data_IF_120076655355
#
_entry.id   IF_120076655355
#
_cell.length_a   1.000
_cell.length_b   1.000
_cell.length_c   1.000
_cell.angle_alpha   90.00
_cell.angle_beta   90.00
_cell.angle_gamma   90.00
#
_symmetry.space_group_name_H-M   'P 1'
#
loop_
_entity.id
_entity.type
_entity.pdbx_description
1 polymer ?
#
# COMPACT_ATOMS: atom_id res chain seq x y z
N UNK A 1 -43.40 -71.71 7.16
CA UNK A 1 -43.46 -72.18 8.86
C UNK A 1 -41.63 -72.31 8.55
N UNK A 2 -41.41 -71.34 10.60
CA UNK A 2 -40.59 -71.41 10.88
C UNK A 2 -38.76 -71.26 10.71
N UNK A 3 -38.32 -70.15 10.89
CA UNK A 3 -36.96 -69.92 11.32
C UNK A 3 -35.84 -70.69 11.33
N UNK A 4 -34.75 -70.41 10.63
CA UNK A 4 -33.73 -70.28 11.44
C UNK A 4 -32.55 -69.34 11.58
N UNK A 5 -32.08 -69.15 12.43
CA UNK A 5 -30.84 -67.90 13.21
C UNK A 5 -29.59 -68.69 12.43
N UNK A 6 -28.95 -68.05 11.59
CA UNK A 6 -27.37 -68.09 11.90
C UNK A 6 -26.72 -66.51 11.87
N UNK A 7 -26.19 -66.41 13.19
CA UNK A 7 -24.75 -64.93 13.07
C UNK A 7 -23.63 -65.41 12.43
N UNK A 8 -23.56 -65.08 11.63
CA UNK A 8 -22.11 -64.53 11.02
C UNK A 8 -21.48 -63.16 11.21
N UNK A 9 -20.42 -62.48 11.87
CA UNK A 9 -20.03 -61.21 12.50
C UNK A 9 -18.52 -60.79 11.46
N UNK A 10 -19.78 -60.17 10.45
CA UNK A 10 -18.31 -59.48 8.95
C UNK A 10 -18.00 -58.04 9.55
N UNK A 11 -16.77 -57.80 10.26
CA UNK A 11 -16.07 -56.97 10.78
C UNK A 11 -15.99 -55.55 9.52
N UNK A 12 -16.78 -55.15 9.22
CA UNK A 12 -17.01 -53.61 7.67
C UNK A 12 -16.30 -52.82 7.91
N UNK A 13 -14.91 -52.20 7.93
CA UNK A 13 -14.05 -51.13 7.89
C UNK A 13 -14.98 -50.54 6.96
N UNK A 14 -16.24 -49.07 7.82
CA UNK A 14 -16.17 -48.03 6.58
C UNK A 14 -15.28 -47.13 6.18
N UNK A 15 -14.72 -47.07 5.50
CA UNK A 15 -13.47 -46.22 4.42
C UNK A 15 -14.73 -45.43 3.59
N UNK A 16 -14.85 -44.04 4.63
CA UNK A 16 -15.50 -42.98 3.95
C UNK A 16 -14.69 -42.51 2.80
N UNK A 17 -15.30 -42.81 1.60
CA UNK A 17 -14.71 -42.13 0.67
C UNK A 17 -15.59 -40.82 0.34
N UNK A 18 -14.99 -39.35 0.54
CA UNK A 18 -15.63 -38.23 0.20
C UNK A 18 -14.67 -37.60 -0.77
N UNK A 19 -16.02 -37.95 -2.28
CA UNK A 19 -15.34 -37.11 -3.29
C UNK A 19 -16.04 -35.41 -3.01
N UNK A 20 -14.74 -34.77 -3.00
CA UNK A 20 -15.11 -33.52 -2.69
C UNK A 20 -14.93 -32.57 -4.29
N UNK A 21 -16.13 -32.46 -5.18
CA UNK A 21 -15.55 -32.09 -6.30
C UNK A 21 -15.17 -30.49 -5.86
N UNK A 22 -14.16 -30.17 -6.96
CA UNK A 22 -13.12 -29.50 -6.76
C UNK A 22 -13.95 -28.11 -7.75
N UNK A 23 -14.76 -27.45 -6.31
CA UNK A 23 -15.12 -25.91 -6.58
C UNK A 23 -13.60 -25.15 -6.66
N UNK A 24 -13.12 -24.92 -7.87
CA UNK A 24 -12.09 -23.75 -8.54
C UNK A 24 -12.07 -22.98 -7.56
N UNK A 25 -11.01 -22.73 -6.40
CA UNK A 25 -10.64 -21.79 -5.65
C UNK A 25 -10.28 -20.89 -6.56
N UNK A 26 -10.65 -20.22 -6.67
CA UNK A 26 -10.04 -18.73 -7.56
C UNK A 26 -9.04 -18.54 -6.31
N UNK A 27 -8.13 -18.78 -6.91
CA UNK A 27 -7.00 -18.18 -6.04
C UNK A 27 -6.47 -16.58 -6.31
N UNK A 28 -7.37 -16.33 -5.19
CA UNK A 28 -6.94 -14.38 -5.11
C UNK A 28 -5.71 -14.55 -4.59
N UNK A 29 -4.58 -14.48 -5.79
CA UNK A 29 -3.19 -13.86 -5.94
C UNK A 29 -3.15 -13.07 -4.85
N UNK A 30 -2.63 -13.39 -3.56
CA UNK A 30 -2.70 -12.64 -1.76
C UNK A 30 -1.62 -11.81 -2.28
N UNK A 31 -1.79 -10.41 -3.15
CA UNK A 31 -0.44 -9.61 -3.78
C UNK A 31 0.05 -8.79 -2.23
N UNK A 32 1.33 -9.17 -1.92
CA UNK A 32 1.76 -8.25 -0.67
C UNK A 32 1.10 -6.82 -1.05
N UNK A 33 1.25 -5.64 0.49
CA UNK A 33 0.88 -4.98 0.05
C UNK A 33 1.88 -4.12 1.19
N UNK A 34 2.42 -3.11 0.24
CA UNK A 34 3.55 -2.32 0.67
C UNK A 34 3.46 -1.18 1.22
N UNK A 35 3.92 -0.44 2.14
CA UNK A 35 3.85 0.87 2.51
C UNK A 35 4.56 2.06 1.83
N UNK A 36 4.16 3.24 2.51
CA UNK A 36 4.54 4.21 1.12
C UNK A 36 5.79 4.73 1.09
N UNK A 37 6.91 4.16 1.63
CA UNK A 37 8.55 4.29 1.74
C UNK A 37 8.79 3.15 0.46
N UNK A 38 7.69 2.33 -0.29
CA UNK A 38 8.39 0.81 -1.28
C UNK A 38 8.59 2.00 -2.37
N UNK A 39 9.98 0.95 -2.74
CA UNK A 39 10.35 0.97 -3.88
C UNK A 39 10.29 0.12 -5.07
N UNK A 40 9.26 -0.60 -4.75
CA UNK A 40 9.10 -1.26 -5.88
C UNK A 40 7.48 -1.76 -5.91
N UNK A 41 7.22 -1.87 -6.44
CA UNK A 41 5.28 -2.87 -6.19
C UNK A 41 5.14 -3.50 -7.89
N UNK A 42 3.89 -4.31 -7.90
CA UNK A 42 3.48 -5.19 -8.45
C UNK A 42 1.93 -5.26 -9.33
N UNK A 43 2.56 -5.22 -10.29
CA UNK A 43 1.13 -4.89 -11.69
C UNK A 43 0.82 -5.86 -12.63
N UNK A 44 -0.12 -7.12 -12.54
CA UNK A 44 -0.45 -7.89 -13.16
C UNK A 44 0.91 -9.09 -13.21
N UNK A 45 1.47 -9.39 -13.40
CA UNK A 45 2.55 -9.78 -13.75
C UNK A 45 4.02 -9.46 -14.32
N UNK A 46 4.11 -7.83 -13.91
CA UNK A 46 4.98 -7.56 -13.93
C UNK A 46 5.41 -6.87 -12.62
N UNK A 47 6.58 -6.82 -12.42
CA UNK A 47 7.22 -6.03 -10.94
C UNK A 47 8.06 -4.74 -11.54
N UNK A 48 7.53 -3.42 -11.38
CA UNK A 48 8.42 -1.87 -11.36
C UNK A 48 8.78 -1.90 -10.34
N UNK A 49 10.13 -1.23 -10.45
CA UNK A 49 11.14 -0.59 -9.49
C UNK A 49 11.74 0.39 -9.62
N UNK A 50 12.27 1.67 -8.67
CA UNK A 50 12.85 2.45 -8.93
C UNK A 50 14.30 2.47 -8.32
N UNK A 51 15.45 3.19 -8.51
CA UNK A 51 16.77 3.47 -7.88
C UNK A 51 16.56 5.54 -8.04
N UNK A 52 17.49 5.80 -8.03
CA UNK A 52 17.79 7.12 -7.98
C UNK A 52 17.10 8.06 -9.30
N UNK A 53 17.23 7.05 -10.30
CA UNK A 53 16.61 7.92 -11.67
C UNK A 53 15.76 6.81 -12.39
N UNK A 54 15.83 5.80 -12.22
CA UNK A 54 15.53 5.13 -13.34
C UNK A 54 14.00 4.30 -12.72
N UNK A 55 12.97 3.72 -13.59
CA UNK A 55 12.16 2.54 -13.36
C UNK A 55 12.43 1.18 -13.93
N UNK A 56 12.42 0.63 -13.78
CA UNK A 56 13.29 -0.74 -13.93
C UNK A 56 11.80 -1.56 -14.07
N UNK A 57 11.62 -1.96 -15.19
CA UNK A 57 10.63 -3.14 -15.49
C UNK A 57 10.84 -4.48 -15.57
N UNK A 58 10.39 -5.69 -14.90
CA UNK A 58 10.42 -6.85 -14.90
C UNK A 58 9.17 -7.34 -15.21
N UNK A 59 9.66 -8.60 -16.02
CA UNK A 59 8.40 -9.32 -16.32
C UNK A 59 8.16 -10.36 -15.13
N UNK A 60 7.71 -11.22 -14.48
CA UNK A 60 7.60 -12.07 -13.36
C UNK A 60 6.47 -12.77 -13.72
N UNK A 61 6.44 -13.31 -15.34
CA UNK A 61 5.32 -14.43 -15.48
C UNK A 61 5.76 -15.91 -15.00
N UNK A 62 7.38 -15.96 -15.29
CA UNK A 62 7.85 -16.90 -14.40
C UNK A 62 8.68 -15.89 -13.46
N UNK A 63 8.04 -16.28 -12.10
CA UNK A 63 8.39 -15.95 -10.22
C UNK A 63 10.01 -16.83 -10.33
N UNK A 64 10.36 -17.83 -10.61
CA UNK A 64 11.16 -18.64 -10.46
C UNK A 64 12.57 -17.67 -11.22
N UNK A 65 12.08 -17.37 -12.32
CA UNK A 65 13.38 -16.77 -12.97
C UNK A 65 12.73 -15.39 -13.74
N UNK A 66 12.56 -13.96 -12.92
CA UNK A 66 12.48 -12.83 -13.48
C UNK A 66 13.39 -12.24 -14.40
N UNK A 67 12.46 -11.56 -15.86
CA UNK A 67 13.15 -11.31 -16.59
C UNK A 67 12.98 -9.16 -16.71
N UNK A 68 14.08 -8.83 -16.92
CA UNK A 68 14.13 -7.50 -16.66
C UNK A 68 13.67 -7.11 -18.80
N UNK A 69 12.64 -6.64 -18.46
CA UNK A 69 11.82 -6.31 -19.96
C UNK A 69 12.05 -4.55 -20.49
N UNK A 70 12.26 -3.88 -19.50
CA UNK A 70 12.31 -2.50 -20.14
C UNK A 70 12.92 -1.67 -18.23
N UNK A 71 13.57 -0.21 -18.91
CA UNK A 71 14.44 0.18 -17.96
C UNK A 71 13.83 2.02 -18.96
N UNK A 72 13.55 2.62 -17.83
CA UNK A 72 12.81 4.02 -18.06
C UNK A 72 13.94 5.04 -17.47
N UNK A 73 14.48 5.86 -17.90
CA UNK A 73 14.84 7.12 -17.10
C UNK A 73 13.79 8.18 -16.95
N UNK A 74 13.47 8.61 -15.36
CA UNK A 74 11.90 8.92 -14.93
C UNK A 74 12.92 10.17 -13.92
N UNK A 75 13.94 10.62 -14.15
CA UNK A 75 14.33 11.89 -13.56
C UNK A 75 15.23 11.81 -12.50
N UNK A 76 15.68 12.38 -11.44
CA UNK A 76 16.82 12.49 -10.46
C UNK A 76 16.04 12.27 -8.96
N UNK A 77 16.93 11.53 -8.03
CA UNK A 77 16.51 11.88 -6.23
C UNK A 77 14.74 11.48 -6.31
N UNK A 78 14.87 10.18 -6.98
CA UNK A 78 13.77 9.39 -7.11
C UNK A 78 13.58 8.33 -5.61
N UNK A 79 12.27 8.26 -4.78
CA UNK A 79 12.50 8.19 -3.70
C UNK A 79 11.72 6.92 -3.03
N UNK A 80 10.71 6.93 -3.90
CA UNK A 80 9.54 6.17 -3.56
C UNK A 80 8.42 5.46 -5.03
N UNK A 81 8.12 4.65 -4.78
CA UNK A 81 7.32 4.20 -6.22
C UNK A 81 5.55 3.45 -5.23
N UNK A 82 4.46 3.89 -5.75
CA UNK A 82 3.35 3.79 -5.33
C UNK A 82 2.33 3.19 -6.16
N UNK A 83 1.91 2.12 -6.15
CA UNK A 83 0.61 1.84 -7.61
C UNK A 83 -1.04 2.06 -6.84
N UNK A 84 -1.74 2.48 -8.04
CA UNK A 84 -3.03 2.47 -7.73
C UNK A 84 -3.35 1.99 -9.23
N UNK A 85 -4.42 0.73 -9.60
CA UNK A 85 -4.58 0.18 -10.43
C UNK A 85 -3.48 0.38 -11.92
N UNK A 86 -3.63 1.03 -13.05
CA UNK A 86 -2.40 0.86 -14.13
C UNK A 86 -2.14 2.23 -14.23
N UNK A 87 -1.71 2.89 -12.77
CA UNK A 87 -0.82 4.24 -12.36
C UNK A 87 0.13 4.17 -11.49
N UNK A 88 1.59 4.54 -11.94
CA UNK A 88 2.45 4.31 -10.93
C UNK A 88 2.10 5.79 -10.43
N UNK A 89 2.51 6.13 -9.18
CA UNK A 89 2.80 7.47 -8.32
C UNK A 89 4.39 7.14 -7.89
N UNK A 90 5.13 8.59 -8.60
CA UNK A 90 6.93 7.99 -7.99
C UNK A 90 6.90 9.46 -7.97
N UNK A 91 7.28 9.13 -5.83
CA UNK A 91 7.63 10.18 -5.32
C UNK A 91 9.19 10.82 -5.63
N UNK A 92 10.06 11.68 -5.77
CA UNK A 92 10.96 12.35 -5.86
C UNK A 92 10.90 13.44 -4.79
N UNK A 93 12.05 13.93 -4.56
CA UNK A 93 12.56 15.20 -3.60
C UNK A 93 11.79 15.93 -4.24
N UNK A 94 11.53 16.51 -5.42
CA UNK A 94 11.66 18.02 -6.31
C UNK A 94 9.81 17.86 -6.85
N UNK A 95 9.38 16.63 -6.56
CA UNK A 95 7.67 16.27 -7.13
C UNK A 95 6.82 15.24 -7.36
N UNK A 96 5.93 15.21 -7.58
CA UNK A 96 4.99 13.90 -8.01
C UNK A 96 5.57 13.62 -9.35
N UNK A 97 6.09 12.36 -9.71
CA UNK A 97 5.01 12.11 -11.31
C UNK A 97 4.31 10.61 -11.17
N UNK A 98 3.69 10.92 -12.51
CA UNK A 98 2.18 9.59 -12.50
C UNK A 98 3.29 9.25 -13.94
N UNK A 99 2.92 7.94 -14.20
CA UNK A 99 2.71 6.96 -15.05
C UNK A 99 1.91 5.90 -15.56
N UNK A 100 1.73 5.89 -16.43
CA UNK A 100 0.64 4.48 -16.93
C UNK A 100 1.06 3.76 -17.30
N UNK A 101 0.66 2.39 -16.79
CA UNK A 101 1.15 0.90 -16.77
C UNK A 101 -0.02 0.32 -17.89
N UNK A 102 -0.71 0.99 -18.25
CA UNK A 102 -1.55 0.22 -19.09
C UNK A 102 -0.91 -0.48 -20.30
N UNK A 103 0.04 -0.17 -20.54
CA UNK A 103 1.12 -1.37 -21.41
C UNK A 103 2.21 -1.53 -20.40
N UNK A 104 2.47 -2.42 -19.26
CA UNK A 104 3.13 -3.03 -18.38
C UNK A 104 4.38 -2.79 -18.92
N UNK A 105 4.43 -3.55 -19.97
CA UNK A 105 6.60 -3.18 -21.07
C UNK A 105 6.70 -2.09 -20.93
N UNK A 106 5.59 -0.91 -21.41
CA UNK A 106 6.33 0.57 -21.76
C UNK A 106 5.63 1.49 -20.75
N UNK A 107 5.91 1.77 -19.45
CA UNK A 107 5.47 2.78 -18.82
C UNK A 107 5.50 3.86 -19.91
N UNK A 108 4.31 4.93 -19.81
CA UNK A 108 4.53 5.92 -20.07
C UNK A 108 4.10 7.24 -19.34
N UNK A 109 4.90 8.47 -19.08
CA UNK A 109 4.93 9.64 -18.80
C UNK A 109 3.68 10.04 -18.75
N UNK A 110 2.76 10.69 -18.21
CA UNK A 110 1.66 11.03 -18.09
C UNK A 110 1.87 13.36 -17.89
N UNK A 111 2.22 13.31 -16.22
CA UNK A 111 2.11 14.56 -15.72
C UNK A 111 3.15 14.28 -14.37
N UNK A 112 3.26 15.68 -13.89
CA UNK A 112 4.47 15.89 -12.68
C UNK A 112 3.43 16.93 -11.78
N UNK A 113 4.00 16.86 -10.94
CA UNK A 113 3.40 18.30 -9.61
C UNK A 113 4.90 18.14 -9.06
N UNK A 114 5.03 19.38 -9.14
CA UNK A 114 6.15 19.90 -8.65
C UNK A 114 6.16 20.63 -7.11
N UNK A 115 6.69 20.33 -6.19
CA UNK A 115 6.82 20.94 -4.98
C UNK A 115 7.88 21.86 -4.39
N UNK A 116 8.25 21.85 -3.06
CA UNK A 116 9.30 21.95 -2.73
C UNK A 116 10.23 21.01 -2.46
N UNK A 117 11.82 21.50 -2.92
CA UNK A 117 12.53 20.02 -2.42
C UNK A 117 11.83 19.20 -1.35
N UNK A 118 11.57 18.03 -0.97
CA UNK A 118 11.48 17.22 0.22
C UNK A 118 11.50 15.85 0.51
N UNK A 119 11.54 15.09 1.00
CA UNK A 119 11.52 13.89 0.97
C UNK A 119 10.18 13.40 1.09
N UNK A 120 9.15 12.55 -0.34
CA UNK A 120 8.01 12.65 -0.51
C UNK A 120 7.89 10.96 -0.34
N UNK A 121 7.20 10.55 0.20
CA UNK A 121 6.03 9.60 0.28
C UNK A 121 5.09 9.93 -0.48
N UNK A 122 4.31 9.08 -1.37
CA UNK A 122 3.54 9.56 -2.26
C UNK A 122 2.45 7.85 -2.08
N UNK A 123 0.99 8.38 -1.65
CA UNK A 123 0.04 7.41 -1.73
C UNK A 123 -1.14 7.92 -2.11
N UNK A 124 -2.04 6.85 -3.45
CA UNK A 124 -3.31 7.74 -4.24
C UNK A 124 -4.54 6.60 -3.67
N UNK A 125 -5.12 7.56 -4.23
CA UNK A 125 -6.77 6.31 -4.31
C UNK A 125 -7.41 7.31 -5.96
N UNK A 126 -8.35 6.51 -6.15
CA UNK A 126 -9.02 6.61 -7.56
C UNK A 126 -8.89 8.45 -7.87
N UNK A 127 -9.81 9.09 -7.08
CA UNK A 127 -9.60 10.47 -7.04
C UNK A 127 -8.60 11.27 -6.17
N UNK A 128 -7.95 11.27 -5.53
CA UNK A 128 -6.96 11.74 -4.97
C UNK A 128 -5.50 11.25 -4.61
N UNK A 129 -4.23 11.97 -4.81
CA UNK A 129 -2.79 11.91 -4.20
C UNK A 129 -2.73 12.43 -3.07
N UNK A 130 -1.76 12.16 -2.42
CA UNK A 130 -1.60 12.74 -1.07
C UNK A 130 -0.20 12.30 -1.13
N UNK A 131 0.97 13.67 -0.73
CA UNK A 131 2.03 13.90 -0.51
C UNK A 131 2.44 14.47 0.77
N UNK A 132 3.44 13.65 1.72
CA UNK A 132 4.28 14.67 2.54
C UNK A 132 5.21 14.71 2.59
N UNK A 133 5.61 16.20 2.37
CA UNK A 133 6.86 16.98 2.47
C UNK A 133 7.50 16.96 4.15
N UNK A 134 8.70 16.01 4.16
CA UNK A 134 9.46 15.92 5.44
C UNK A 134 10.78 16.61 5.25
N UNK A 135 10.40 17.49 6.62
CA UNK A 135 11.88 18.47 6.95
C UNK A 135 13.28 17.63 7.36
N UNK A 136 13.82 16.45 7.23
CA UNK A 136 14.91 15.92 7.42
C UNK A 136 15.90 16.31 6.80
N UNK A 137 17.33 15.66 8.05
CA UNK A 137 18.73 16.02 7.22
C UNK A 137 18.96 15.21 5.68
N UNK A 138 18.75 15.96 4.75
CA UNK A 138 19.18 15.47 3.29
C UNK A 138 17.83 15.92 2.46
N UNK A 139 16.56 16.29 3.16
CA UNK A 139 15.42 16.50 2.43
C UNK A 139 15.73 17.77 1.92
N UNK A 140 16.23 18.80 2.35
CA UNK A 140 16.37 20.54 1.64
C UNK A 140 15.54 20.84 1.59
N UNK A 141 14.72 20.85 2.47
CA UNK A 141 13.70 22.07 3.15
C UNK A 141 13.61 22.12 4.87
N UNK A 142 12.40 22.53 5.40
CA UNK A 142 12.63 23.22 6.55
C UNK A 142 10.56 23.24 6.81
N UNK A 143 10.03 22.54 5.75
CA UNK A 143 8.52 22.43 5.95
C UNK A 143 8.17 20.50 6.40
N UNK A 144 6.98 20.96 6.98
CA UNK A 144 6.68 19.29 7.41
C UNK A 144 5.21 19.57 7.07
N UNK A 145 4.59 19.09 6.08
CA UNK A 145 3.33 19.61 5.52
C UNK A 145 3.17 18.38 4.82
N UNK A 146 1.34 17.96 4.63
CA UNK A 146 0.58 17.37 4.10
C UNK A 146 -0.05 17.63 2.94
N UNK A 147 0.31 17.39 1.85
CA UNK A 147 -0.34 17.87 0.28
C UNK A 147 -1.39 17.18 -0.20
N UNK A 148 -2.69 17.71 -0.59
CA UNK A 148 -3.43 16.68 -1.34
C UNK A 148 -3.63 17.31 -2.44
N UNK A 149 -3.82 16.18 -3.75
CA UNK A 149 -4.15 16.68 -5.26
C UNK A 149 -5.22 15.88 -5.74
N UNK A 150 -6.04 15.88 -6.18
CA UNK A 150 -7.12 15.63 -7.31
C UNK A 150 -6.46 15.12 -8.74
N UNK A 151 -6.69 14.38 -8.58
CA UNK A 151 -6.19 13.48 -9.81
C UNK A 151 -7.47 12.35 -10.29
N UNK A 152 -8.52 13.07 -10.43
CA UNK A 152 -9.36 12.43 -11.78
C UNK A 152 -9.19 12.35 -12.66
N UNK A 153 -8.29 13.36 -13.36
CA UNK A 153 -7.81 13.65 -14.56
C UNK A 153 -5.91 13.41 -14.11
N UNK A 154 -5.83 12.31 -14.34
CA UNK A 154 -4.50 12.14 -14.40
C UNK A 154 -3.51 12.72 -15.12
N UNK A 155 -3.59 13.23 -15.92
CA UNK A 155 -2.97 14.58 -17.08
C UNK A 155 -2.25 15.78 -16.46
N UNK A 156 -3.31 15.95 -15.52
CA UNK A 156 -3.51 17.84 -14.96
C UNK A 156 -3.80 17.45 -13.70
N UNK A 157 -3.39 17.17 -12.92
CA UNK A 157 -3.13 17.11 -11.62
C UNK A 157 -3.58 18.59 -10.46
N UNK A 158 -4.71 18.63 -9.70
CA UNK A 158 -5.03 20.03 -9.35
C UNK A 158 -4.62 20.26 -7.67
N UNK A 159 -3.86 20.70 -7.26
CA UNK A 159 -3.66 20.96 -5.70
C UNK A 159 -5.19 21.74 -5.14
N UNK A 160 -5.42 20.29 -4.06
CA UNK A 160 -6.50 21.06 -3.41
C UNK A 160 -6.03 21.82 -1.75
N UNK A 161 -5.15 21.31 -1.16
CA UNK A 161 -4.93 21.86 0.27
C UNK A 161 -4.08 21.27 0.52
N UNK A 162 -3.44 22.21 1.55
CA UNK A 162 -1.99 21.24 2.21
C UNK A 162 -2.48 22.01 3.34
N UNK A 163 -1.72 20.69 4.53
CA UNK A 163 -1.74 20.84 5.96
C UNK A 163 -0.33 20.74 6.49
N UNK A 164 -0.33 22.17 7.80
CA UNK A 164 0.93 21.75 8.89
C UNK A 164 0.87 20.56 9.63
N UNK A 165 1.95 19.47 9.37
CA UNK A 165 2.41 18.65 10.01
C UNK A 165 3.82 18.41 11.04
N UNK A 166 3.69 17.83 12.14
CA UNK A 166 5.15 17.97 12.82
C UNK A 166 6.74 17.25 12.38
N UNK A 167 6.11 16.22 12.12
CA UNK A 167 7.39 15.51 10.85
C UNK A 167 6.81 13.93 10.25
N UNK A 168 5.87 14.35 9.25
CA UNK A 168 5.47 13.52 8.44
C UNK A 168 6.04 12.55 7.72
N UNK A 169 6.26 11.20 8.01
CA UNK A 169 7.39 10.12 7.00
C UNK A 169 6.35 9.54 6.41
N UNK A 170 5.20 8.46 6.95
CA UNK A 170 4.74 7.30 6.50
C UNK A 170 3.55 7.69 6.08
N UNK A 171 2.69 6.94 5.05
CA UNK A 171 1.09 7.02 4.92
C UNK A 171 0.69 6.07 4.44
N UNK A 172 -0.71 5.84 4.85
CA UNK A 172 -1.41 4.76 4.36
C UNK A 172 -2.91 5.13 4.06
N UNK A 173 -3.55 4.25 3.80
CA UNK A 173 -4.65 4.56 3.10
C UNK A 173 -5.88 3.35 3.49
N UNK A 174 -6.75 3.72 4.09
CA UNK A 174 -7.83 2.76 4.64
C UNK A 174 -9.14 3.10 4.40
N UNK A 175 -10.00 3.04 3.44
CA UNK A 175 -11.58 3.46 2.90
C UNK A 175 -10.90 5.34 3.04
N UNK A 176 -11.79 6.02 3.72
CA UNK A 176 -12.04 7.82 3.91
C UNK A 176 -11.17 8.15 4.74
N UNK A 177 -9.91 7.23 5.41
CA UNK A 177 -9.00 7.49 5.84
C UNK A 177 -7.60 7.85 5.70
N UNK A 178 -6.70 8.30 5.72
CA UNK A 178 -5.66 8.45 5.61
C UNK A 178 -4.85 8.38 7.08
N UNK A 179 -4.25 7.69 7.05
CA UNK A 179 -3.17 7.16 8.17
C UNK A 179 -1.85 7.85 7.69
N UNK A 180 -1.10 8.56 8.53
CA UNK A 180 -0.16 9.59 8.75
C UNK A 180 1.21 9.04 9.76
N UNK A 181 2.14 8.47 9.48
CA UNK A 181 3.28 8.42 10.92
C UNK A 181 3.76 9.98 10.45
N UNK A 182 4.04 10.60 11.71
CA UNK A 182 3.96 12.17 12.18
C UNK A 182 5.12 11.75 13.25
N UNK A 183 4.76 12.65 14.47
CA UNK A 183 4.78 12.76 16.03
C UNK A 183 4.13 11.99 16.80
N UNK A 184 2.75 11.36 16.24
CA UNK A 184 2.52 10.36 16.78
C UNK A 184 1.97 9.82 15.10
N UNK A 185 1.42 8.51 15.48
CA UNK A 185 0.54 7.83 14.19
C UNK A 185 -1.32 8.37 14.43
N UNK A 186 -1.14 9.49 13.26
CA UNK A 186 -2.49 10.31 13.05
C UNK A 186 -2.91 9.93 11.87
N UNK A 187 -4.54 9.94 12.36
CA UNK A 187 -5.82 9.03 11.26
C UNK A 187 -6.44 10.50 10.98
N UNK A 188 -6.61 10.97 9.51
CA UNK A 188 -7.47 11.94 9.66
C UNK A 188 -8.47 11.35 8.50
N UNK A 189 -10.00 12.04 9.13
CA UNK A 189 -10.97 11.99 8.05
C UNK A 189 -10.62 12.88 7.05
N UNK A 190 -10.68 11.77 5.52
CA UNK A 190 -10.17 12.41 4.18
C UNK A 190 -12.28 12.32 3.26
N UNK A 191 -13.25 12.05 4.03
CA UNK A 191 -14.27 12.16 3.49
C UNK A 191 -14.97 13.23 2.36
N UNK A 192 -14.24 14.46 3.39
CA UNK A 192 -14.21 15.99 2.70
C UNK A 192 -12.78 16.25 2.57
N UNK A 193 -12.55 16.18 1.40
CA UNK A 193 -11.22 16.82 0.94
C UNK A 193 -11.05 18.16 1.52
N UNK A 194 -11.61 18.93 1.20
CA UNK A 194 -11.30 20.19 1.59
C UNK A 194 -10.96 20.49 2.75
N UNK A 195 -12.22 19.71 3.71
CA UNK A 195 -11.92 19.93 5.61
C UNK A 195 -11.42 18.42 6.29
N UNK A 196 -10.42 18.39 5.57
CA UNK A 196 -9.62 17.04 6.44
C UNK A 196 -9.70 16.97 7.74
N UNK A 197 -10.14 16.34 8.66
CA UNK A 197 -10.31 16.24 10.39
C UNK A 197 -9.32 15.23 10.84
N UNK A 198 -8.50 15.61 11.76
CA UNK A 198 -7.59 14.27 12.61
C UNK A 198 -9.04 14.03 14.16
N UNK A 199 -8.96 12.79 13.84
CA UNK A 199 -10.05 12.07 14.40
C UNK A 199 -9.43 10.94 15.38
N UNK A 200 -8.24 10.62 15.28
CA UNK A 200 -7.52 9.74 16.36
C UNK A 200 -6.24 9.68 16.09
N UNK A 201 -5.88 9.20 17.17
CA UNK A 201 -3.74 9.48 17.26
C UNK A 201 -3.34 8.23 17.96
N UNK A 202 -2.90 7.29 16.87
CA UNK A 202 -1.85 6.11 18.35
C UNK A 202 -0.54 6.80 18.35
N UNK A 203 -0.31 6.69 20.04
CA UNK A 203 0.97 7.14 20.37
C UNK A 203 1.63 6.22 20.01
N UNK A 204 3.00 6.48 19.83
CA UNK A 204 3.84 5.43 19.01
C UNK A 204 4.86 6.16 17.73
N UNK A 205 6.27 5.82 18.02
CA UNK A 205 6.93 6.51 16.90
C UNK A 205 7.22 5.73 15.48
N UNK A 206 6.48 5.84 14.65
CA UNK A 206 6.48 5.05 13.49
C UNK A 206 7.32 5.83 12.48
N UNK A 207 8.00 5.37 11.38
CA UNK A 207 8.17 6.25 10.35
C UNK A 207 7.49 5.20 9.11
N UNK A 208 6.75 3.88 8.72
CA UNK A 208 6.11 3.59 7.72
C UNK A 208 4.65 3.14 8.50
N UNK A 209 3.94 3.14 7.53
CA UNK A 209 2.89 2.00 7.91
C UNK A 209 1.98 1.31 6.09
N UNK A 210 1.45 0.36 6.69
CA UNK A 210 0.87 -0.66 5.60
C UNK A 210 -0.20 -1.29 5.88
N UNK A 211 -1.30 -0.90 5.07
CA UNK A 211 -2.74 -1.00 5.32
C UNK A 211 -2.87 -2.30 5.29
N UNK A 212 -2.88 -3.51 5.48
CA UNK A 212 -3.79 -4.73 5.12
C UNK A 212 -5.13 -5.40 5.66
N UNK A 213 -5.90 -4.71 4.94
CA UNK A 213 -7.44 -5.07 4.98
C UNK A 213 -7.67 -4.42 6.81
N UNK A 214 -8.60 -5.03 7.62
CA UNK A 214 -8.40 -4.35 8.71
C UNK A 214 -7.29 -4.32 9.83
N UNK A 215 -6.31 -4.99 8.97
CA UNK A 215 -5.03 -4.37 10.14
C UNK A 215 -3.75 -3.59 9.87
N UNK A 216 -3.55 -2.57 10.74
CA UNK A 216 -3.12 -1.66 10.36
C UNK A 216 -1.23 -2.79 11.09
N UNK A 217 -0.13 -2.11 9.95
CA UNK A 217 1.20 -2.57 10.72
C UNK A 217 2.08 -1.27 10.59
N UNK A 218 2.80 -0.68 12.11
CA UNK A 218 2.87 0.39 11.85
C UNK A 218 5.05 -0.09 12.04
N UNK A 219 5.55 0.34 11.33
CA UNK A 219 7.10 0.28 11.60
C UNK A 219 8.07 1.30 12.19
N UNK A 220 8.39 1.12 13.55
CA UNK A 220 9.50 2.01 14.43
C UNK A 220 10.25 1.69 14.44
N UNK A 221 11.26 2.32 15.12
CA UNK A 221 12.86 1.95 15.21
C UNK A 221 13.29 0.94 16.11
N UNK A 222 12.15 0.76 17.39
CA UNK A 222 12.31 -0.18 18.00
C UNK A 222 11.65 -1.66 18.14
N UNK A 223 10.80 -1.75 16.67
CA UNK A 223 9.78 -2.66 16.02
C UNK A 223 8.58 -2.24 14.99
N UNK A 224 8.17 -3.72 15.06
CA UNK A 224 6.71 -3.74 14.07
C UNK A 224 5.73 -3.79 15.14
N UNK A 225 4.78 -3.01 15.02
CA UNK A 225 3.75 -2.97 15.75
C UNK A 225 2.21 -3.12 15.18
N UNK A 226 0.87 -4.07 15.46
CA UNK A 226 0.22 -4.52 14.53
C UNK A 226 -1.13 -4.21 15.36
N UNK A 227 -2.43 -3.44 14.64
CA UNK A 227 -3.58 -2.77 15.68
C UNK A 227 -4.62 -3.35 14.27
N UNK A 228 -5.72 -3.23 15.21
CA UNK A 228 -6.84 -3.55 14.42
C UNK A 228 -7.62 -2.39 14.14
N UNK A 229 -8.17 -2.10 12.84
CA UNK A 229 -8.96 -1.08 12.24
C UNK A 229 -10.27 -1.73 12.07
N UNK A 230 -11.29 -0.15 12.35
CA UNK A 230 -12.76 -0.78 11.68
C UNK A 230 -13.29 0.64 11.44
N UNK A 231 -13.51 0.70 10.27
CA UNK A 231 -13.86 2.35 9.18
C UNK A 231 -15.24 2.19 10.36
N UNK A 232 -15.89 1.51 10.97
CA UNK A 232 -17.67 1.84 12.09
C UNK A 232 -17.15 2.61 13.20
N UNK A 233 -15.55 2.16 13.58
CA UNK A 233 -15.34 2.56 14.49
C UNK A 233 -13.87 2.87 14.82
N UNK A 234 -12.89 3.89 14.47
CA UNK A 234 -11.89 3.82 13.65
C UNK A 234 -10.70 4.20 14.71
N UNK A 235 -11.52 5.32 15.59
CA UNK A 235 -10.85 5.78 16.94
C UNK A 235 -10.64 4.78 17.94
N UNK A 236 -10.94 3.43 17.85
CA UNK A 236 -10.55 2.29 18.52
C UNK A 236 -10.11 0.83 17.72
N UNK A 237 -8.23 1.71 18.14
CA UNK A 237 -7.59 0.82 17.21
C UNK A 237 -6.84 0.12 18.32
N UNK A 238 -7.44 -1.41 18.43
CA UNK A 238 -6.72 -2.27 19.27
C UNK A 238 -5.38 -3.09 19.28
N UNK A 239 -4.51 -3.02 19.65
CA UNK A 239 -3.20 -3.26 19.27
C UNK A 239 -2.86 -4.98 19.31
N UNK A 240 -2.59 -5.17 18.31
CA UNK A 240 -2.87 -7.11 18.34
C UNK A 240 -1.86 -7.84 18.37
N UNK A 241 -0.56 -6.88 18.47
CA UNK A 241 0.65 -8.00 18.35
C UNK A 241 1.97 -6.75 18.12
N UNK A 242 3.12 -7.19 18.66
CA UNK A 242 4.69 -6.36 18.52
C UNK A 242 5.50 -7.41 18.05
N UNK A 243 6.48 -6.80 17.23
CA UNK A 243 7.98 -7.76 17.24
C UNK A 243 8.62 -6.65 17.34
N UNK A 244 9.27 -6.86 18.39
CA UNK A 244 10.64 -5.87 19.04
C UNK A 244 11.86 -6.41 18.42
N UNK A 245 12.81 -5.12 17.84
CA UNK A 245 14.08 -5.42 16.90
C UNK A 245 15.16 -5.26 18.48
#
# INVERSE_FOLDING_TARGET
MKTYILILLVLMMFGCDSDSASGLSQNTNDIGKAGSLARFTTYDDHLYSVDNSTLNVFSIVDRENPVKVNEVFIGFNIETLFNFKEFLYVGSQNGMYIYSIQNPEEPLYLSEVQHFTACDPVVANATHAFVTLHADIGCGTNINVLEIYDVNDVVNPIFISRRHLTKPIGLGLYGDYLIVCDDEVKIFDISDIENTSLIHSINGDAFDVIVNNDTLILIGENGLYQYSLNPNSIQNTEQLSTINI
#
